data_IF_373354050357
#
_entry.id   IF_373354050357
#
_cell.length_a   1.000
_cell.length_b   1.000
_cell.length_c   1.000
_cell.angle_alpha   90.00
_cell.angle_beta   90.00
_cell.angle_gamma   90.00
#
_symmetry.space_group_name_H-M   'P 1'
#
loop_
_entity.id
_entity.type
_entity.pdbx_description
1 polymer ?
#
# COMPACT_ATOMS: atom_id res chain seq x y z
N UNK A 1 8.39 -7.27 27.66
CA UNK A 1 8.91 -6.98 26.57
C UNK A 1 8.50 -5.85 25.57
N UNK A 2 9.23 -5.00 25.35
CA UNK A 2 9.10 -3.96 23.86
C UNK A 2 9.67 -4.55 22.73
N UNK A 3 9.29 -4.49 21.61
CA UNK A 3 9.87 -4.74 20.39
C UNK A 3 9.95 -3.40 19.64
N UNK A 4 11.22 -3.49 18.99
CA UNK A 4 11.16 -1.73 18.14
C UNK A 4 11.69 -2.30 16.55
N UNK A 5 11.06 -2.17 15.73
CA UNK A 5 11.85 -1.79 14.29
C UNK A 5 12.87 -0.20 14.20
N UNK A 6 13.72 -0.86 13.29
CA UNK A 6 14.45 0.26 13.25
C UNK A 6 15.10 -0.03 11.86
N UNK A 7 15.33 1.21 10.96
CA UNK A 7 15.94 1.13 9.62
C UNK A 7 16.63 1.98 9.79
N UNK A 8 18.35 0.89 8.95
CA UNK A 8 19.39 1.44 9.12
C UNK A 8 19.81 1.90 7.26
N UNK A 9 20.00 3.28 7.24
CA UNK A 9 20.43 4.25 6.09
C UNK A 9 22.01 3.80 5.40
N UNK A 10 22.48 3.44 4.34
CA UNK A 10 23.44 3.10 3.31
C UNK A 10 24.78 3.87 4.24
N UNK A 11 24.23 4.90 4.69
CA UNK A 11 25.55 6.33 5.35
C UNK A 11 25.50 5.63 6.81
N UNK A 12 25.09 4.50 7.34
CA UNK A 12 24.68 4.05 8.89
C UNK A 12 23.67 4.90 10.15
N UNK A 13 22.78 5.79 9.19
CA UNK A 13 21.74 6.87 10.01
C UNK A 13 20.46 5.99 10.51
N UNK A 14 20.46 5.75 11.87
CA UNK A 14 19.74 4.78 11.99
C UNK A 14 18.16 5.54 12.40
N UNK A 15 17.39 5.08 11.72
CA UNK A 15 15.66 6.03 11.76
C UNK A 15 15.08 5.06 12.32
N UNK A 16 13.97 5.87 13.37
CA UNK A 16 13.32 5.17 13.95
C UNK A 16 11.66 5.47 14.14
N UNK A 17 11.63 6.51 13.25
CA UNK A 17 9.99 6.96 12.81
C UNK A 17 9.76 7.38 11.50
N UNK A 18 8.35 6.99 11.32
CA UNK A 18 7.81 7.43 9.63
C UNK A 18 8.77 8.68 9.26
N UNK A 19 8.35 9.73 10.36
CA UNK A 19 8.96 10.74 10.38
C UNK A 19 10.89 11.07 9.97
N UNK A 20 11.85 10.11 10.30
CA UNK A 20 12.67 10.15 10.60
C UNK A 20 12.68 9.54 8.77
N UNK A 21 12.20 8.35 8.63
CA UNK A 21 12.39 8.10 6.91
C UNK A 21 12.19 8.93 6.05
N UNK A 22 10.63 9.72 5.89
CA UNK A 22 10.54 10.79 5.44
C UNK A 22 11.35 11.84 4.93
N UNK A 23 11.92 11.94 6.04
CA UNK A 23 13.41 13.56 5.94
C UNK A 23 14.39 12.46 5.05
N UNK A 24 14.43 11.38 5.62
CA UNK A 24 15.83 10.64 4.87
C UNK A 24 15.91 10.82 3.33
N UNK A 25 14.82 10.15 3.09
CA UNK A 25 14.29 9.72 1.81
C UNK A 25 14.10 11.39 0.78
N UNK A 26 13.57 11.76 1.87
CA UNK A 26 13.83 13.02 0.60
C UNK A 26 15.00 14.00 0.65
N UNK A 27 15.56 13.95 1.85
CA UNK A 27 17.30 14.74 1.75
C UNK A 27 18.21 14.58 0.46
N UNK A 28 18.14 12.64 0.38
CA UNK A 28 18.94 12.06 -0.38
C UNK A 28 18.26 12.05 -1.89
N UNK A 29 17.25 12.37 -2.25
CA UNK A 29 16.47 12.36 -3.35
C UNK A 29 16.07 11.22 -4.01
N UNK A 30 15.81 10.19 -2.78
CA UNK A 30 15.54 9.14 -3.58
C UNK A 30 13.84 9.06 -3.73
N UNK A 31 14.10 8.14 -5.65
CA UNK A 31 13.11 7.94 -6.04
C UNK A 31 13.11 6.59 -5.87
N UNK A 32 13.23 5.24 -5.47
CA UNK A 32 13.23 4.17 -5.94
C UNK A 32 12.72 3.33 -4.75
N UNK A 33 12.69 3.79 -3.71
CA UNK A 33 11.98 3.23 -2.67
C UNK A 33 10.84 4.56 -1.90
N UNK A 34 9.65 4.10 -1.39
CA UNK A 34 8.85 4.99 -1.17
C UNK A 34 8.24 5.03 0.70
N UNK A 35 7.70 5.65 1.44
CA UNK A 35 7.66 5.83 2.16
C UNK A 35 6.34 4.86 2.96
N UNK A 36 5.83 4.29 1.99
CA UNK A 36 4.72 3.09 2.09
C UNK A 36 5.33 1.71 2.13
N UNK A 37 6.94 1.71 1.53
CA UNK A 37 7.08 0.42 1.57
C UNK A 37 8.39 0.06 3.18
N UNK A 38 7.87 1.11 3.97
CA UNK A 38 8.40 1.00 5.45
C UNK A 38 7.26 0.12 6.20
N UNK A 39 7.82 -0.31 7.52
CA UNK A 39 6.70 -0.99 8.55
C UNK A 39 7.69 -1.11 9.64
N UNK A 40 7.18 0.18 11.04
CA UNK A 40 7.61 -0.28 12.08
C UNK A 40 7.09 -1.05 12.83
N UNK A 41 5.61 -1.78 12.84
CA UNK A 41 5.21 -2.61 13.59
C UNK A 41 6.10 -4.12 14.00
N UNK A 42 6.40 -3.58 15.18
CA UNK A 42 7.04 -5.18 15.34
C UNK A 42 6.50 -6.51 15.58
N UNK A 43 5.07 -6.23 15.08
CA UNK A 43 3.88 -7.63 14.93
C UNK A 43 4.22 -8.30 13.39
N UNK A 44 4.46 -7.18 11.97
CA UNK A 44 4.97 -7.50 11.40
C UNK A 44 6.03 -8.42 10.60
N UNK A 45 6.04 -9.70 10.44
CA UNK A 45 6.98 -11.33 10.30
C UNK A 45 6.72 -11.26 9.20
N UNK A 46 7.84 -10.53 8.45
CA UNK A 46 8.20 -11.13 6.94
C UNK A 46 8.30 -11.89 6.24
N UNK A 47 9.39 -12.50 7.44
CA UNK A 47 10.22 -13.86 6.84
C UNK A 47 9.54 -15.44 7.52
N UNK A 48 8.28 -15.04 8.65
CA UNK A 48 7.64 -15.73 8.96
C UNK A 48 6.40 -16.35 7.51
N UNK A 49 7.28 -17.58 6.94
CA UNK A 49 6.09 -18.80 6.42
C UNK A 49 5.34 -19.68 6.86
N UNK A 50 3.98 -19.13 6.24
CA UNK A 50 2.98 -20.17 6.62
C UNK A 50 2.79 -21.53 6.29
N UNK A 51 2.88 -22.46 6.86
CA UNK A 51 3.20 -23.88 6.82
C UNK A 51 1.72 -24.77 7.65
N UNK A 52 0.86 -25.31 6.12
CA UNK A 52 -0.56 -25.82 6.42
C UNK A 52 0.36 -27.44 7.30
N UNK A 53 -0.36 -27.48 8.42
CA UNK A 53 -0.08 -28.70 8.98
C UNK A 53 -0.29 -29.58 8.36
N UNK A 54 -1.87 -30.34 7.66
CA UNK A 54 -2.64 -31.04 6.80
C UNK A 54 -3.32 -30.87 5.95
N UNK A 55 -2.86 -30.05 4.66
CA UNK A 55 -3.91 -29.24 3.76
C UNK A 55 -4.82 -30.92 3.45
N UNK A 56 -5.52 -30.74 3.02
CA UNK A 56 -6.66 -31.75 2.77
C UNK A 56 -6.70 -30.92 1.08
N UNK A 57 -6.93 -29.88 0.78
CA UNK A 57 -6.61 -29.44 -0.68
C UNK A 57 -5.26 -28.59 -0.36
N UNK A 58 -4.48 -28.08 -1.94
CA UNK A 58 -3.52 -27.15 -1.90
C UNK A 58 -3.18 -26.78 -3.36
N UNK A 59 -2.95 -25.28 -3.49
CA UNK A 59 -2.48 -25.34 -4.65
C UNK A 59 -1.56 -24.41 -4.25
N UNK A 60 -0.73 -24.53 -4.92
CA UNK A 60 1.45 -23.71 -4.36
C UNK A 60 1.12 -22.24 -4.92
N UNK A 61 -0.12 -21.66 -6.30
CA UNK A 61 0.40 -20.46 -6.18
C UNK A 61 -0.97 -20.23 -7.01
N UNK A 62 -1.92 -19.38 -6.76
CA UNK A 62 -3.17 -19.28 -7.54
C UNK A 62 -3.25 -18.49 -8.37
N UNK A 63 -2.12 -17.43 -8.29
CA UNK A 63 -1.72 -16.43 -9.32
C UNK A 63 -1.29 -16.49 -10.86
N UNK A 64 -0.65 -18.56 -10.79
CA UNK A 64 0.13 -18.79 -11.76
C UNK A 64 1.04 -18.06 -11.96
N UNK A 65 1.55 -17.29 -11.40
CA UNK A 65 3.14 -17.12 -11.50
C UNK A 65 3.23 -15.60 -11.85
N UNK A 66 1.88 -14.77 -11.68
CA UNK A 66 1.37 -13.40 -11.83
C UNK A 66 2.12 -12.16 -11.15
N UNK A 67 2.14 -12.53 -9.73
CA UNK A 67 2.46 -12.08 -8.62
C UNK A 67 4.07 -12.21 -8.38
N UNK A 68 4.72 -11.44 -8.02
CA UNK A 68 6.14 -11.27 -7.48
C UNK A 68 6.58 -12.13 -6.11
N UNK A 69 5.66 -12.83 -5.59
CA UNK A 69 5.67 -14.05 -4.34
C UNK A 69 4.16 -14.74 -4.52
N UNK A 70 4.34 -15.94 -4.56
CA UNK A 70 3.05 -16.81 -4.86
C UNK A 70 1.98 -16.88 -3.39
N UNK A 71 0.88 -16.81 -3.92
CA UNK A 71 -0.40 -16.70 -3.56
C UNK A 71 -0.50 -18.26 -3.11
N UNK A 72 -0.55 -18.90 -1.72
CA UNK A 72 -0.76 -20.02 -1.99
C UNK A 72 -2.01 -20.34 -1.32
N UNK A 73 -3.19 -21.45 -1.83
CA UNK A 73 -4.15 -21.31 -1.04
C UNK A 73 -4.64 -22.78 -0.64
N UNK A 74 -4.96 -22.82 0.78
CA UNK A 74 -4.89 -23.94 1.29
C UNK A 74 -6.21 -23.94 2.13
N UNK A 75 -6.90 -25.66 1.99
CA UNK A 75 -7.96 -26.08 2.51
C UNK A 75 -7.56 -27.02 3.29
N UNK A 76 -7.75 -27.09 4.66
CA UNK A 76 -7.64 -28.23 6.03
C UNK A 76 -9.13 -28.82 6.19
N UNK A 77 -10.04 -28.33 5.93
CA UNK A 77 -11.51 -29.49 6.18
C UNK A 77 -11.80 -29.81 5.52
N UNK A 78 -11.88 -29.94 4.23
CA UNK A 78 -12.08 -30.97 2.92
C UNK A 78 -11.41 -30.83 1.68
N UNK A 79 -11.56 -31.81 1.07
CA UNK A 79 -11.11 -31.53 -0.83
C UNK A 79 -11.63 -30.63 -1.66
N UNK A 80 -12.66 -30.13 -1.21
CA UNK A 80 -13.31 -29.00 -2.11
C UNK A 80 -12.30 -28.23 -2.59
N UNK A 81 -12.49 -27.59 -3.94
CA UNK A 81 -11.55 -27.13 -4.42
C UNK A 81 -11.80 -25.53 -4.50
N UNK A 82 -11.17 -24.33 -4.37
CA UNK A 82 -11.73 -22.80 -4.96
C UNK A 82 -12.68 -22.57 -6.10
N UNK A 83 -13.64 -22.17 -6.47
CA UNK A 83 -13.98 -21.65 -7.42
C UNK A 83 -13.07 -21.41 -8.42
N UNK A 84 -13.55 -21.84 -9.57
CA UNK A 84 -12.24 -21.58 -10.96
C UNK A 84 -12.57 -19.63 -11.21
N UNK A 85 -11.80 -19.02 -11.15
CA UNK A 85 -11.65 -17.46 -11.04
C UNK A 85 -10.50 -17.15 -12.56
N UNK A 86 -10.27 -16.54 -13.36
CA UNK A 86 -9.60 -15.86 -13.94
C UNK A 86 -8.60 -14.99 -12.82
N UNK A 87 -7.27 -14.99 -12.19
CA UNK A 87 -6.78 -14.32 -11.79
C UNK A 87 -6.00 -13.03 -12.82
N UNK A 88 -6.28 -11.89 -12.31
CA UNK A 88 -5.57 -10.74 -13.09
C UNK A 88 -4.86 -9.74 -11.91
N UNK A 89 -3.48 -9.45 -12.25
CA UNK A 89 -2.93 -8.32 -11.12
C UNK A 89 -3.57 -6.69 -11.76
N UNK A 90 -3.90 -6.71 -13.05
CA UNK A 90 -4.40 -5.70 -12.95
C UNK A 90 -5.93 -5.13 -13.55
N UNK A 91 -6.27 -4.07 -12.90
CA UNK A 91 -7.94 -4.03 -13.19
C UNK A 91 -8.23 -3.74 -14.42
N UNK A 92 -9.31 -4.85 -14.74
CA UNK A 92 -9.93 -5.08 -16.00
C UNK A 92 -11.48 -3.97 -16.01
N UNK A 93 -11.47 -3.37 -17.07
CA UNK A 93 -12.77 -2.69 -17.04
C UNK A 93 -14.01 -3.90 -17.65
N UNK A 94 -14.87 -3.49 -16.66
CA UNK A 94 -16.30 -4.11 -16.98
C UNK A 94 -16.81 -3.88 -18.61
N UNK A 95 -17.29 -4.81 -19.29
CA UNK A 95 -17.84 -5.03 -20.62
C UNK A 95 -18.91 -3.25 -20.64
N UNK A 96 -18.11 -2.68 -22.07
CA UNK A 96 -18.77 -1.38 -22.19
C UNK A 96 -18.35 0.00 -21.45
N UNK A 97 -17.38 -0.12 -20.48
CA UNK A 97 -16.98 0.75 -19.70
C UNK A 97 -15.17 1.23 -20.36
N UNK A 98 -15.59 2.49 -20.67
CA UNK A 98 -14.50 3.10 -20.80
C UNK A 98 -14.08 3.66 -19.85
N UNK A 99 -12.53 3.58 -19.28
CA UNK A 99 -11.97 4.67 -18.54
C UNK A 99 -11.26 4.87 -18.79
N UNK A 100 -11.39 6.50 -18.74
CA UNK A 100 -10.12 7.48 -19.30
C UNK A 100 -9.05 8.15 -18.67
N UNK A 101 -7.80 7.17 -19.03
CA UNK A 101 -6.43 7.39 -18.40
C UNK A 101 -5.67 8.30 -19.01
N UNK A 102 -5.87 9.10 -20.11
CA UNK A 102 -5.23 10.95 -20.34
C UNK A 102 -4.64 11.41 -19.36
N UNK A 103 -3.71 11.29 -18.95
CA UNK A 103 -2.94 12.18 -18.65
C UNK A 103 -3.78 13.57 -18.38
N UNK A 104 -4.36 14.54 -19.74
CA UNK A 104 -5.11 15.68 -19.37
C UNK A 104 -6.06 15.59 -18.44
N UNK A 105 -6.59 14.90 -17.97
CA UNK A 105 -7.80 14.30 -17.00
C UNK A 105 -7.38 13.83 -15.56
N UNK A 106 -6.23 13.20 -15.62
CA UNK A 106 -5.71 12.72 -14.35
C UNK A 106 -5.29 13.80 -13.46
N UNK A 107 -6.00 14.38 -12.40
CA UNK A 107 -5.71 15.33 -11.25
C UNK A 107 -4.27 14.72 -10.44
N UNK A 108 -3.72 15.82 -10.23
CA UNK A 108 -2.17 15.73 -9.44
C UNK A 108 -2.33 16.69 -8.92
N UNK A 109 -1.00 16.81 -8.24
CA UNK A 109 -0.42 17.98 -8.09
C UNK A 109 0.71 18.51 -8.20
N UNK A 110 1.41 19.67 -8.32
CA UNK A 110 2.91 20.33 -8.53
C UNK A 110 3.99 20.32 -7.19
N UNK A 111 3.51 19.46 -6.04
CA UNK A 111 4.40 20.16 -5.12
C UNK A 111 5.59 18.99 -5.52
N UNK A 112 7.02 19.77 -5.19
CA UNK A 112 8.29 19.29 -4.72
C UNK A 112 8.83 18.60 -3.72
N UNK A 113 7.94 19.02 -2.62
CA UNK A 113 8.20 18.57 -1.23
C UNK A 113 7.99 17.11 -0.40
N UNK A 114 7.60 16.38 -1.73
CA UNK A 114 6.82 14.92 -1.47
C UNK A 114 5.32 15.20 -1.09
N UNK A 115 4.17 16.38 -1.38
CA UNK A 115 2.84 16.55 -0.36
C UNK A 115 3.46 17.02 0.70
N UNK A 116 4.26 17.21 1.28
CA UNK A 116 4.37 17.15 2.87
C UNK A 116 3.52 18.25 3.18
N UNK A 117 3.72 19.57 2.73
CA UNK A 117 2.98 20.55 2.54
C UNK A 117 1.53 20.27 2.53
N UNK A 118 0.33 19.42 3.77
CA UNK A 118 -1.50 19.01 3.15
C UNK A 118 -1.54 20.84 2.70
N UNK A 119 -1.28 22.09 3.11
CA UNK A 119 -2.12 22.53 2.99
C UNK A 119 -1.76 23.47 1.91
N UNK A 120 -0.71 22.87 0.78
CA UNK A 120 -0.82 23.79 -0.49
C UNK A 120 -0.86 22.64 -1.16
N UNK A 121 -0.53 21.03 -1.01
CA UNK A 121 -0.71 19.70 -2.07
C UNK A 121 -2.47 19.83 -2.32
N UNK A 122 -2.67 20.22 -3.43
CA UNK A 122 -4.56 20.09 -4.13
C UNK A 122 -4.93 18.47 -3.72
N UNK A 123 -3.77 17.44 -3.85
CA UNK A 123 -4.64 16.10 -3.85
C UNK A 123 -4.88 15.87 -2.18
N UNK A 124 -4.52 16.80 -1.22
CA UNK A 124 -4.71 16.85 -0.22
C UNK A 124 -6.14 17.33 0.62
N UNK A 125 -5.60 19.03 -0.41
CA UNK A 125 -7.43 19.64 -0.07
C UNK A 125 -8.23 18.65 -0.98
N UNK A 126 -8.22 18.11 -2.29
CA UNK A 126 -9.71 17.53 -2.23
C UNK A 126 -9.75 16.43 -1.19
N UNK A 127 -8.62 15.44 -0.74
CA UNK A 127 -9.11 14.47 0.01
C UNK A 127 -10.13 15.09 1.09
N UNK A 128 -9.75 16.73 1.86
CA UNK A 128 -10.31 16.91 3.21
C UNK A 128 -11.95 17.54 2.73
N UNK A 129 -11.37 17.90 1.18
CA UNK A 129 -13.50 18.49 0.81
C UNK A 129 -14.33 17.54 0.69
N UNK A 130 -13.72 16.29 -0.01
CA UNK A 130 -14.32 15.11 0.06
C UNK A 130 -15.11 14.85 1.19
N UNK A 131 -14.36 15.03 2.62
CA UNK A 131 -15.24 14.85 3.74
C UNK A 131 -16.44 15.60 4.00
N UNK A 132 -16.81 16.56 3.20
CA UNK A 132 -17.69 17.80 3.49
C UNK A 132 -18.93 17.03 2.29
N UNK A 133 -18.65 15.61 1.62
CA UNK A 133 -19.79 15.17 1.39
C UNK A 133 -20.49 14.01 1.54
N UNK A 134 -20.08 14.04 3.01
CA UNK A 134 -20.68 12.78 3.84
C UNK A 134 -21.92 13.60 4.55
N UNK A 135 -22.87 12.99 5.01
CA UNK A 135 -24.82 13.49 5.64
C UNK A 135 -24.16 14.76 6.81
N UNK A 136 -24.07 15.76 6.98
CA UNK A 136 -24.13 16.56 7.69
C UNK A 136 -22.66 18.01 7.63
N UNK A 137 -22.06 17.17 5.98
CA UNK A 137 -21.03 18.00 5.25
C UNK A 137 -20.24 18.43 6.28
N UNK A 138 -19.70 18.17 7.26
CA UNK A 138 -18.65 18.20 8.21
C UNK A 138 -17.08 18.37 7.80
N UNK A 139 -16.11 18.76 7.49
CA UNK A 139 -15.10 18.82 6.76
C UNK A 139 -14.10 18.44 7.75
N UNK A 140 -13.20 17.35 7.68
CA UNK A 140 -11.85 17.45 8.55
C UNK A 140 -10.64 17.67 7.80
N UNK A 141 -10.30 18.07 8.67
CA UNK A 141 -9.10 19.37 7.82
C UNK A 141 -7.66 17.94 8.34
N UNK A 142 -7.83 16.95 9.25
CA UNK A 142 -6.97 16.02 9.65
C UNK A 142 -7.22 14.57 8.52
N UNK A 143 -8.30 14.85 7.30
CA UNK A 143 -8.07 13.61 6.15
C UNK A 143 -6.86 13.09 5.44
N UNK A 144 -7.06 12.13 5.39
CA UNK A 144 -6.20 11.55 4.89
C UNK A 144 -4.80 11.12 4.84
N UNK A 145 -3.80 10.75 4.21
CA UNK A 145 -2.17 10.12 4.92
C UNK A 145 -1.86 11.01 5.94
N UNK A 146 -0.93 10.78 6.98
CA UNK A 146 -0.34 11.71 7.10
C UNK A 146 1.32 11.35 6.84
N UNK A 147 1.97 10.58 6.60
CA UNK A 147 2.94 9.83 5.80
C UNK A 147 3.07 9.09 4.53
N UNK A 148 3.12 10.43 3.30
CA UNK A 148 3.22 9.55 2.13
C UNK A 148 4.20 9.99 1.40
#
# INVERSE_FOLDING_TARGET
>A
MSFHVNYKSPCGLTLRSMSEIERYLFSVHCDFIFLEMFCLDPYVLVDRRFQPQKPSYFISDITEGKEDVPLSCVNEIDVTPPPSVAYSKERIPGKGVFINTSPDFLVGCDCTDGCRDKSKCSCHQLTVQATACTPGAQVNPNAGYQHK
#
